data_IF_334531212814
#
_entry.id   IF_334531212814
#
_cell.length_a   1.000
_cell.length_b   1.000
_cell.length_c   1.000
_cell.angle_alpha   90.00
_cell.angle_beta   90.00
_cell.angle_gamma   90.00
#
_symmetry.space_group_name_H-M   'P 1'
#
loop_
_entity.id
_entity.type
_entity.pdbx_description
1 polymer ?
#
# COMPACT_ATOMS: atom_id res chain seq x y z
N UNK A 1 -5.35 -4.98 6.88
CA UNK A 1 -4.09 -4.28 6.08
C UNK A 1 -2.94 -5.09 6.91
N UNK A 2 -1.93 -5.62 5.77
CA UNK A 2 -0.72 -6.20 5.93
C UNK A 2 0.30 -5.56 4.72
N UNK A 3 1.73 -5.57 5.67
CA UNK A 3 2.69 -5.85 4.66
C UNK A 3 3.71 -6.99 4.96
N UNK A 4 4.20 -7.96 3.74
CA UNK A 4 4.12 -9.33 3.76
C UNK A 4 4.28 -10.23 4.82
N UNK A 5 3.06 -10.37 4.93
CA UNK A 5 2.03 -10.97 5.99
C UNK A 5 2.43 -10.79 7.19
N UNK A 6 2.76 -9.41 7.98
CA UNK A 6 3.10 -9.12 8.77
C UNK A 6 1.33 -7.90 8.90
N UNK A 7 0.57 -8.57 10.14
CA UNK A 7 -0.60 -7.19 10.15
C UNK A 7 -0.43 -5.56 10.41
N UNK A 8 -0.76 -4.91 9.67
CA UNK A 8 -0.49 -3.16 10.28
C UNK A 8 -1.73 -2.62 10.66
N UNK A 9 -1.91 -3.32 12.28
CA UNK A 9 -2.90 -2.27 13.08
C UNK A 9 -1.92 -0.72 13.47
N UNK A 10 -2.80 0.37 13.21
CA UNK A 10 -2.51 1.33 13.50
C UNK A 10 -1.42 1.82 14.87
N UNK A 11 -1.28 0.41 15.91
CA UNK A 11 -0.48 1.12 16.91
C UNK A 11 0.85 0.28 16.60
N UNK A 12 1.00 -1.02 15.95
CA UNK A 12 1.63 -2.28 15.45
C UNK A 12 2.62 -1.36 14.03
N UNK A 13 1.93 -0.29 13.20
CA UNK A 13 2.47 -0.37 11.70
C UNK A 13 3.75 0.07 11.82
N UNK A 14 4.36 1.30 12.67
CA UNK A 14 5.84 1.52 12.64
C UNK A 14 6.87 0.24 13.14
N UNK A 15 6.46 -0.52 14.17
CA UNK A 15 7.19 -1.98 14.87
C UNK A 15 7.25 -2.84 13.60
N UNK A 16 6.17 -3.38 13.10
CA UNK A 16 6.32 -4.38 11.95
C UNK A 16 6.63 -3.92 10.60
N UNK A 17 6.56 -2.31 10.13
CA UNK A 17 7.26 -1.96 8.81
C UNK A 17 8.82 -1.41 9.02
N UNK A 18 9.08 -1.36 10.51
CA UNK A 18 10.47 -1.42 10.66
C UNK A 18 10.95 -3.18 10.80
N UNK A 19 10.56 -4.02 10.79
CA UNK A 19 11.25 -5.33 11.49
C UNK A 19 10.91 -5.60 9.90
N UNK A 20 9.81 -5.72 8.60
CA UNK A 20 10.34 -5.92 7.11
C UNK A 20 11.21 -4.74 6.93
N UNK A 21 11.39 -3.85 7.26
CA UNK A 21 12.13 -2.53 6.56
C UNK A 21 13.99 -3.16 6.83
N UNK A 22 13.98 -3.85 8.44
CA UNK A 22 15.51 -4.67 9.05
C UNK A 22 16.07 -5.86 7.83
N UNK A 23 15.02 -6.41 7.48
CA UNK A 23 15.42 -7.42 6.70
C UNK A 23 15.12 -7.74 5.29
N UNK A 24 14.20 -6.70 4.59
CA UNK A 24 14.20 -6.85 3.28
C UNK A 24 15.54 -6.09 2.66
N UNK A 25 15.58 -6.84 1.31
CA UNK A 25 17.06 -6.07 0.19
C UNK A 25 16.13 -5.63 -0.89
N UNK A 26 17.28 -4.28 -1.44
CA UNK A 26 16.74 -3.62 -2.72
C UNK A 26 16.80 -5.14 -3.55
N UNK A 27 15.50 -4.74 -4.48
CA UNK A 27 14.68 -6.05 -5.51
C UNK A 27 14.19 -7.09 -4.74
N UNK A 28 14.03 -7.24 -3.55
CA UNK A 28 13.49 -8.02 -2.74
C UNK A 28 11.50 -7.44 -3.06
N UNK A 29 10.70 -8.39 -2.95
CA UNK A 29 9.37 -8.48 -3.23
C UNK A 29 9.09 -8.13 -2.08
N UNK A 30 7.95 -6.84 -2.19
CA UNK A 30 6.98 -5.95 -1.16
C UNK A 30 5.76 -6.33 -1.36
N UNK A 31 5.13 -7.30 -0.32
CA UNK A 31 3.89 -6.70 -0.85
C UNK A 31 3.25 -6.62 0.33
N UNK A 32 2.09 -5.86 0.14
CA UNK A 32 0.80 -4.98 0.65
C UNK A 32 -0.36 -5.42 0.30
N UNK A 33 -0.93 -6.32 1.41
CA UNK A 33 -2.62 -6.68 1.09
C UNK A 33 -3.24 -5.78 1.96
N UNK A 34 -4.19 -5.86 0.98
CA UNK A 34 -5.44 -4.65 2.07
C UNK A 34 -6.69 -5.46 1.67
N UNK A 35 -7.24 -5.80 2.34
CA UNK A 35 -9.19 -6.08 2.89
C UNK A 35 -9.80 -4.91 2.77
N UNK A 36 -10.65 -5.04 1.53
CA UNK A 36 -11.51 -3.60 1.58
C UNK A 36 -12.87 -4.77 1.94
N UNK A 37 -13.87 -4.03 2.59
CA UNK A 37 -15.69 -4.60 2.42
C UNK A 37 -15.55 -4.60 0.88
N UNK A 38 -16.25 -5.93 -0.04
CA UNK A 38 -17.35 -5.20 -1.01
C UNK A 38 -18.88 -5.60 -0.47
N UNK A 39 -19.52 -5.61 -1.95
CA UNK A 39 -20.75 -4.96 -2.02
C UNK A 39 -21.50 -6.32 -1.81
N UNK A 40 -21.02 -7.15 -1.39
CA UNK A 40 -21.60 -8.27 -0.81
C UNK A 40 -22.16 -8.76 0.63
N UNK A 41 -21.48 -7.60 1.36
CA UNK A 41 -21.04 -7.98 2.48
C UNK A 41 -19.99 -8.77 3.50
N UNK A 42 -18.50 -9.09 2.64
CA UNK A 42 -17.68 -9.40 2.69
C UNK A 42 -16.71 -8.63 2.58
N UNK A 43 -15.25 -9.42 2.56
CA UNK A 43 -13.75 -8.31 2.37
C UNK A 43 -13.56 -9.43 1.29
N UNK A 44 -12.68 -8.35 0.43
CA UNK A 44 -11.66 -9.32 -1.03
C UNK A 44 -10.33 -8.17 -0.63
N UNK A 45 -9.31 -8.96 -0.72
CA UNK A 45 -8.13 -8.69 -0.19
C UNK A 45 -7.70 -8.46 -1.59
N UNK A 46 -7.05 -7.23 -1.96
CA UNK A 46 -6.28 -6.36 -2.99
C UNK A 46 -4.63 -6.70 -2.48
N UNK A 47 -3.78 -7.25 -3.65
CA UNK A 47 -2.54 -7.69 -3.34
C UNK A 47 -2.08 -6.67 -4.12
N UNK A 48 -0.86 -5.68 -3.81
CA UNK A 48 -0.17 -5.77 -4.47
C UNK A 48 1.36 -5.65 -4.10
N UNK A 49 2.09 -6.02 -5.40
CA UNK A 49 3.76 -6.49 -5.46
C UNK A 49 4.46 -5.57 -5.87
N UNK A 50 5.69 -5.66 -5.17
CA UNK A 50 6.62 -4.27 -6.00
C UNK A 50 8.06 -4.66 -5.61
N UNK A 51 9.01 -4.66 -6.24
CA UNK A 51 10.30 -4.77 -5.76
C UNK A 51 10.70 -3.43 -5.14
N UNK A 52 11.36 -3.90 -3.67
CA UNK A 52 11.95 -2.95 -2.68
C UNK A 52 12.68 -2.25 -3.59
N UNK A 53 13.13 -1.02 -3.60
CA UNK A 53 13.58 -0.03 -3.45
C UNK A 53 13.77 0.88 -2.37
N UNK A 54 15.07 1.26 -1.45
CA UNK A 54 14.82 2.29 -0.25
C UNK A 54 15.51 3.84 -1.18
N UNK A 55 14.19 4.44 -1.63
CA UNK A 55 14.18 5.47 -2.08
C UNK A 55 14.46 6.89 -0.32
N UNK A 56 15.88 6.63 -0.70
CA UNK A 56 16.41 7.95 0.48
C UNK A 56 16.14 9.38 -0.39
N UNK A 57 14.61 10.03 0.26
CA UNK A 57 14.53 10.65 -0.49
C UNK A 57 14.63 12.39 0.73
N UNK A 58 15.49 13.13 0.52
CA UNK A 58 16.44 13.87 1.14
C UNK A 58 15.52 14.58 1.25
N UNK A 59 13.80 15.33 0.84
CA UNK A 59 12.34 16.03 1.30
C UNK A 59 11.24 15.16 1.28
N UNK A 60 10.33 16.12 2.14
CA UNK A 60 9.05 15.32 2.80
C UNK A 60 8.21 15.60 2.01
N UNK A 61 8.38 15.88 0.79
CA UNK A 61 7.84 15.92 -0.65
C UNK A 61 7.56 14.74 -1.11
N UNK A 62 6.97 13.63 -1.25
CA UNK A 62 7.41 12.09 -1.56
C UNK A 62 5.81 11.50 -2.40
N UNK A 63 4.96 12.05 -2.06
CA UNK A 63 4.19 12.00 -3.30
C UNK A 63 4.29 12.96 -4.20
N UNK A 64 4.94 12.32 -5.33
CA UNK A 64 4.93 13.09 -6.73
C UNK A 64 3.37 12.82 -7.11
N UNK A 65 2.75 13.45 -7.42
CA UNK A 65 1.54 13.68 -8.46
C UNK A 65 1.80 12.59 -9.39
N UNK A 66 0.85 11.87 -10.02
CA UNK A 66 0.62 11.62 -11.40
C UNK A 66 0.60 12.78 -12.25
N UNK A 67 1.49 13.34 -13.15
CA UNK A 67 0.97 14.48 -13.47
C UNK A 67 0.25 14.15 -14.80
N UNK A 68 -0.03 13.28 -15.49
CA UNK A 68 -0.77 12.59 -16.71
C UNK A 68 -1.00 11.21 -15.78
N UNK A 69 -2.10 10.68 -14.95
CA UNK A 69 -2.67 9.66 -14.72
C UNK A 69 -3.29 9.04 -15.91
N UNK A 70 -3.27 7.69 -15.86
CA UNK A 70 -3.80 6.90 -16.96
C UNK A 70 -5.90 6.77 -16.74
N UNK A 71 -6.65 6.67 -17.22
CA UNK A 71 -8.15 6.35 -17.10
C UNK A 71 -8.13 5.64 -16.00
N UNK A 72 -7.36 4.10 -15.90
CA UNK A 72 -7.95 3.14 -15.34
C UNK A 72 -7.06 4.20 -13.67
N UNK A 73 -5.99 4.94 -13.46
CA UNK A 73 -5.87 5.31 -12.48
C UNK A 73 -6.59 6.49 -11.94
N UNK A 74 -6.97 7.56 -12.59
CA UNK A 74 -8.54 8.20 -11.98
C UNK A 74 -9.31 7.18 -11.94
N UNK A 75 -9.97 6.13 -12.63
CA UNK A 75 -10.72 5.28 -11.80
C UNK A 75 -10.56 4.96 -10.72
N UNK A 76 -9.67 4.44 -10.12
CA UNK A 76 -9.33 3.97 -9.14
C UNK A 76 -9.25 4.92 -7.84
N UNK A 77 -9.01 6.20 -7.92
CA UNK A 77 -9.17 7.40 -7.37
C UNK A 77 -10.66 7.45 -6.84
N UNK A 78 -11.35 7.76 -7.77
CA UNK A 78 -12.37 8.07 -7.42
C UNK A 78 -13.30 6.83 -6.85
N UNK A 79 -12.99 5.55 -6.67
CA UNK A 79 -13.28 3.96 -5.93
C UNK A 79 -12.76 4.23 -4.81
N UNK A 80 -11.81 4.61 -4.44
CA UNK A 80 -11.59 5.00 -3.69
C UNK A 80 -11.82 6.19 -2.81
N UNK A 81 -12.42 7.57 -3.30
CA UNK A 81 -12.81 8.38 -3.23
C UNK A 81 -14.64 8.31 -2.36
N UNK A 82 -15.62 7.24 -2.84
CA UNK A 82 -16.64 6.80 -2.72
C UNK A 82 -16.30 6.50 -1.21
N UNK A 83 -17.23 7.05 -0.32
CA UNK A 83 -17.74 6.16 0.99
C UNK A 83 -18.25 4.43 0.30
N UNK A 84 -17.79 3.64 1.73
CA UNK A 84 -18.62 2.62 1.30
C UNK A 84 -20.27 2.90 1.51
N UNK A 85 -21.13 2.18 0.94
CA UNK A 85 -22.19 2.29 2.18
C UNK A 85 -22.22 1.54 3.15
#
# INVERSE_FOLDING_TARGET
VSVNQLPVDLPNFVKNTQQVLSNIKTGDLLTLEIARANDKGGFETFKLVAPFQLTIQSSRKSINELILPSRKQIKLREDWMKPNP
#
